data_IF_707458827568
#
_entry.id   IF_707458827568
#
_cell.length_a   1.000
_cell.length_b   1.000
_cell.length_c   1.000
_cell.angle_alpha   90.00
_cell.angle_beta   90.00
_cell.angle_gamma   90.00
#
_symmetry.space_group_name_H-M   'P 1'
#
loop_
_entity.id
_entity.type
_entity.pdbx_description
1 polymer ?
#
# COMPACT_ATOMS: atom_id res chain seq x y z
N UNK A 1 15.43 11.43 -11.88
CA UNK A 1 14.43 9.99 -11.75
C UNK A 1 13.33 10.83 -10.27
N UNK A 2 12.05 10.80 -10.31
CA UNK A 2 10.90 11.42 -9.81
C UNK A 2 11.06 10.51 -7.99
N UNK A 3 11.49 11.07 -7.36
CA UNK A 3 11.66 9.74 -5.64
C UNK A 3 10.49 9.94 -5.46
N UNK A 4 9.37 8.92 -5.73
CA UNK A 4 8.12 9.30 -4.69
C UNK A 4 8.11 9.07 -3.25
N UNK A 5 8.52 10.77 -2.75
CA UNK A 5 8.98 10.83 -1.29
C UNK A 5 8.09 9.93 -0.30
N UNK A 6 8.15 9.40 0.73
CA UNK A 6 7.69 8.60 1.62
C UNK A 6 6.49 7.26 1.00
N UNK A 7 6.74 6.65 -0.40
CA UNK A 7 6.26 5.32 -0.71
C UNK A 7 7.48 4.80 -1.06
N UNK A 8 7.33 3.71 -0.41
CA UNK A 8 8.40 2.36 -0.04
C UNK A 8 7.64 1.19 -0.87
N UNK A 9 8.86 1.03 -1.53
CA UNK A 9 8.59 -0.48 -2.40
C UNK A 9 9.21 -1.80 -1.64
N UNK A 10 9.04 -2.29 -0.81
CA UNK A 10 9.54 -3.49 -0.77
C UNK A 10 9.38 -4.96 -1.11
N UNK A 11 10.76 -5.26 -0.88
CA UNK A 11 11.24 -6.71 -1.80
C UNK A 11 10.70 -6.45 -3.07
N UNK A 12 10.54 -5.45 -3.66
CA UNK A 12 9.96 -4.75 -5.16
C UNK A 12 8.44 -5.78 -5.40
N UNK A 13 7.52 -4.92 -4.60
CA UNK A 13 6.40 -4.71 -4.86
C UNK A 13 5.77 -4.83 -6.44
N UNK A 14 6.69 -3.69 -7.00
CA UNK A 14 6.77 -3.05 -8.37
C UNK A 14 8.04 -3.32 -8.69
N UNK A 15 9.07 -3.21 -9.64
CA UNK A 15 10.52 -3.02 -10.31
C UNK A 15 10.67 -2.04 -9.89
N UNK A 16 12.01 -1.84 -8.74
CA UNK A 16 12.10 -0.05 -9.06
C UNK A 16 12.30 0.74 -10.07
N UNK A 17 12.56 -0.12 -11.77
CA UNK A 17 12.82 1.02 -12.62
C UNK A 17 11.08 1.35 -12.72
N UNK A 18 10.23 0.63 -13.02
CA UNK A 18 9.44 1.00 -12.72
C UNK A 18 8.17 1.97 -12.31
N UNK A 19 8.84 1.84 -10.79
CA UNK A 19 8.20 2.94 -10.10
C UNK A 19 8.67 4.49 -10.15
N UNK A 20 10.17 4.13 -10.37
CA UNK A 20 10.97 5.47 -10.22
C UNK A 20 10.53 5.96 -11.58
N UNK A 21 10.38 5.29 -12.95
CA UNK A 21 10.34 5.96 -14.37
C UNK A 21 9.10 5.86 -14.94
N UNK A 22 8.22 4.92 -14.89
CA UNK A 22 7.26 4.62 -15.87
C UNK A 22 5.81 4.87 -15.09
N UNK A 23 5.92 4.79 -13.53
CA UNK A 23 4.41 4.84 -12.83
C UNK A 23 3.83 6.02 -13.26
N UNK A 24 4.13 7.23 -12.93
CA UNK A 24 3.51 8.63 -12.88
C UNK A 24 2.94 8.79 -15.00
N UNK A 25 3.61 8.03 -15.66
CA UNK A 25 3.11 7.77 -17.08
C UNK A 25 2.29 7.15 -17.35
N UNK A 26 1.70 6.17 -16.52
CA UNK A 26 0.83 5.17 -16.96
C UNK A 26 -0.42 6.05 -15.65
N UNK A 27 -0.27 7.39 -14.19
CA UNK A 27 -1.04 7.28 -13.65
C UNK A 27 -1.77 8.60 -14.43
N UNK A 28 -1.17 9.09 -15.21
CA UNK A 28 -1.10 10.61 -16.01
C UNK A 28 -3.02 10.63 -16.66
N UNK A 29 -3.55 9.63 -17.34
CA UNK A 29 -5.15 9.38 -17.69
C UNK A 29 -6.06 9.47 -16.49
N UNK A 30 -5.76 8.39 -15.27
CA UNK A 30 -6.16 8.82 -13.76
C UNK A 30 -6.18 10.39 -13.10
N UNK A 31 -5.11 10.71 -13.18
CA UNK A 31 -4.81 12.37 -13.21
C UNK A 31 -5.83 13.00 -13.86
N UNK A 32 -5.21 13.31 -14.83
CA UNK A 32 -6.36 14.15 -16.04
C UNK A 32 -8.09 13.99 -15.75
N UNK A 33 -8.73 12.52 -15.85
CA UNK A 33 -9.65 12.29 -15.25
C UNK A 33 -10.17 12.92 -14.10
N UNK A 34 -9.74 12.62 -13.18
CA UNK A 34 -9.79 13.77 -11.54
C UNK A 34 -9.99 14.75 -11.72
N UNK A 35 -8.95 15.65 -12.51
CA UNK A 35 -8.61 16.88 -12.06
C UNK A 35 -9.93 17.70 -13.40
N UNK A 36 -10.67 16.98 -14.09
CA UNK A 36 -11.70 17.10 -15.15
C UNK A 36 -13.05 17.08 -14.21
N UNK A 37 -13.05 15.97 -13.38
CA UNK A 37 -14.40 15.61 -12.65
C UNK A 37 -14.23 16.89 -11.50
N UNK A 38 -13.35 17.22 -10.86
CA UNK A 38 -12.75 18.27 -9.65
C UNK A 38 -13.49 19.94 -10.62
N UNK A 39 -13.39 19.92 -11.46
CA UNK A 39 -13.63 21.28 -12.28
C UNK A 39 -14.98 21.28 -12.59
N UNK A 40 -15.63 20.44 -12.72
CA UNK A 40 -17.44 20.04 -13.28
C UNK A 40 -18.20 20.28 -11.87
N UNK A 41 -17.20 19.41 -11.03
CA UNK A 41 -17.89 19.27 -9.46
C UNK A 41 -18.11 20.74 -8.42
N UNK A 42 -16.62 21.28 -8.76
CA UNK A 42 -16.53 22.33 -7.71
C UNK A 42 -15.97 21.72 -6.89
N UNK A 43 -15.66 20.50 -6.50
CA UNK A 43 -14.91 19.54 -5.38
C UNK A 43 -13.55 19.18 -5.64
N UNK A 44 -12.86 19.14 -4.62
CA UNK A 44 -11.49 18.34 -4.80
C UNK A 44 -11.15 17.01 -5.13
N UNK A 45 -10.02 17.02 -6.40
CA UNK A 45 -9.67 15.64 -7.04
C UNK A 45 -9.01 14.87 -5.37
N UNK A 46 -9.33 13.87 -5.21
CA UNK A 46 -8.46 12.78 -4.56
C UNK A 46 -7.42 13.32 -3.82
N UNK A 47 -6.36 13.48 -4.71
CA UNK A 47 -5.08 14.15 -4.18
C UNK A 47 -5.31 15.43 -3.39
N UNK A 48 -5.56 16.26 -3.72
CA UNK A 48 -6.22 17.51 -3.54
C UNK A 48 -7.01 17.50 -2.13
N UNK A 49 -7.40 16.83 -2.05
CA UNK A 49 -8.59 16.63 -0.83
C UNK A 49 -7.79 15.92 -0.08
N UNK A 50 -7.11 14.89 0.21
CA UNK A 50 -6.13 14.40 1.18
C UNK A 50 -5.21 15.79 1.59
N UNK A 51 -4.90 16.07 0.17
CA UNK A 51 -3.44 17.29 0.34
C UNK A 51 -4.02 18.47 1.71
N UNK A 52 -5.50 18.60 1.75
CA UNK A 52 -6.53 19.59 2.76
C UNK A 52 -6.61 18.70 4.10
N UNK A 53 -6.00 17.77 4.08
CA UNK A 53 -6.32 17.11 5.88
C UNK A 53 -5.36 16.86 6.62
N UNK A 54 -3.95 17.66 5.46
CA UNK A 54 -2.49 17.63 6.22
C UNK A 54 -2.67 18.74 7.57
N UNK A 55 -3.23 19.46 7.58
CA UNK A 55 -3.15 20.72 8.94
C UNK A 55 -3.75 19.73 10.27
N UNK A 56 -4.66 19.22 9.82
CA UNK A 56 -5.70 18.03 11.08
C UNK A 56 -4.78 16.76 11.08
N UNK A 57 -4.09 16.18 10.07
CA UNK A 57 -3.15 14.97 10.66
C UNK A 57 -2.10 15.55 11.14
N UNK A 58 -1.58 16.45 11.78
CA UNK A 58 -0.22 17.07 12.21
C UNK A 58 -1.00 17.28 13.78
N UNK A 59 -2.35 18.00 13.58
CA UNK A 59 -3.02 17.91 14.75
C UNK A 59 -3.03 16.90 15.40
N UNK A 60 -4.01 16.41 15.06
CA UNK A 60 -3.99 14.65 15.42
C UNK A 60 -3.14 14.11 16.21
N UNK A 61 -1.99 13.77 14.84
CA UNK A 61 -1.01 13.58 15.87
C UNK A 61 -0.06 13.92 16.65
N UNK A 62 0.12 15.19 16.73
CA UNK A 62 0.58 15.86 18.11
C UNK A 62 -0.39 15.59 19.12
N UNK A 63 -1.95 15.61 18.83
CA UNK A 63 -2.55 15.25 20.09
C UNK A 63 -2.37 13.86 20.64
N UNK A 64 -2.28 12.56 19.59
CA UNK A 64 -2.15 11.03 19.82
C UNK A 64 -0.71 11.41 20.63
N UNK A 65 0.46 11.87 20.15
CA UNK A 65 1.95 11.97 21.14
C UNK A 65 1.75 12.07 22.42
N UNK A 66 0.84 13.07 22.26
CA UNK A 66 0.57 13.63 24.24
C UNK A 66 -0.29 13.29 25.19
N UNK A 67 -1.20 11.88 24.54
CA UNK A 67 -2.39 11.52 25.24
C UNK A 67 -1.58 10.19 25.50
N UNK A 68 -1.90 10.00 27.06
CA UNK A 68 -1.44 8.48 27.51
C UNK A 68 -2.56 7.43 27.47
N UNK A 69 -3.98 7.84 27.58
CA UNK A 69 -4.56 6.61 27.27
C UNK A 69 -4.89 5.80 25.38
N UNK A 70 -4.77 5.09 25.66
CA UNK A 70 -4.46 4.25 23.98
C UNK A 70 -5.82 4.25 23.59
N UNK A 71 -7.09 4.39 24.48
CA UNK A 71 -8.69 4.35 24.20
C UNK A 71 -8.84 5.94 23.16
N UNK A 72 -7.76 6.43 23.76
CA UNK A 72 -8.26 7.99 23.45
C UNK A 72 -7.90 8.65 22.23
N UNK A 73 -6.12 7.91 22.28
CA UNK A 73 -5.20 7.72 21.13
C UNK A 73 -6.27 7.13 20.09
N UNK A 74 -6.86 6.17 19.67
CA UNK A 74 -7.66 5.21 18.93
C UNK A 74 -8.78 6.24 18.81
N UNK A 75 -9.13 6.81 19.54
CA UNK A 75 -10.35 7.40 19.18
C UNK A 75 -10.12 8.66 18.28
N UNK A 76 -8.84 9.65 18.38
CA UNK A 76 -8.29 10.33 17.97
C UNK A 76 -8.17 10.63 16.46
N UNK A 77 -7.55 8.99 16.43
CA UNK A 77 -6.88 8.47 15.16
C UNK A 77 -8.20 7.45 14.08
N UNK A 78 -9.49 6.90 14.86
CA UNK A 78 -10.67 7.11 14.44
C UNK A 78 -10.94 8.05 13.55
N UNK A 79 -11.54 9.29 14.26
CA UNK A 79 -11.64 10.68 13.91
C UNK A 79 -10.87 11.15 11.96
N UNK A 80 -9.78 10.75 12.29
CA UNK A 80 -8.66 11.10 11.45
C UNK A 80 -9.19 10.36 9.78
N UNK A 81 -8.98 8.83 10.45
CA UNK A 81 -9.35 7.87 9.30
C UNK A 81 -10.55 7.80 8.47
N UNK A 82 -11.82 8.33 9.48
CA UNK A 82 -13.01 8.62 8.67
C UNK A 82 -13.15 9.32 7.48
N UNK A 83 -12.68 10.50 7.87
CA UNK A 83 -12.13 11.20 6.60
C UNK A 83 -10.99 10.82 5.77
N UNK A 84 -10.14 10.36 5.90
CA UNK A 84 -8.85 9.61 5.23
C UNK A 84 -9.02 8.98 4.07
N UNK A 85 -10.21 7.97 4.91
CA UNK A 85 -10.64 6.77 3.77
C UNK A 85 -11.75 6.59 3.34
N UNK A 86 -12.45 8.01 3.68
CA UNK A 86 -14.03 8.46 3.08
C UNK A 86 -13.14 9.20 1.30
N UNK A 87 -12.19 9.94 0.91
CA UNK A 87 -11.73 10.34 0.06
C UNK A 87 -10.93 9.32 -0.76
N UNK A 88 -10.77 8.10 -0.08
CA UNK A 88 -10.43 7.19 -0.60
C UNK A 88 -11.59 6.43 -1.53
N UNK A 89 -12.57 6.50 -1.48
CA UNK A 89 -14.05 6.05 -1.61
C UNK A 89 -14.10 4.68 -0.48
N UNK A 90 -13.90 4.77 0.68
CA UNK A 90 -14.07 3.33 1.21
C UNK A 90 -15.05 4.08 2.78
N UNK A 91 -15.93 2.93 2.85
CA UNK A 91 -16.83 3.65 3.62
C UNK A 91 -16.53 3.00 5.43
N UNK A 92 -15.73 3.78 6.03
CA UNK A 92 -15.04 3.49 7.70
C UNK A 92 -15.81 3.23 8.49
N UNK A 93 -16.29 2.38 8.49
CA UNK A 93 -17.02 1.67 9.91
C UNK A 93 -16.36 0.05 10.13
N UNK A 94 -15.78 0.54 11.56
CA UNK A 94 -15.52 -0.34 13.04
C UNK A 94 -16.52 -0.99 12.67
N UNK A 95 -16.44 -2.42 12.71
CA UNK A 95 -16.78 -2.95 12.73
C UNK A 95 -16.48 -5.33 13.40
N UNK A 96 -16.86 -5.81 13.80
CA UNK A 96 -15.50 -6.77 13.88
C UNK A 96 -16.20 -7.94 12.46
N UNK A 97 -15.02 -8.93 11.87
CA UNK A 97 -15.36 -10.02 11.10
C UNK A 97 -15.06 -11.38 11.54
N UNK A 98 -15.80 -11.88 11.91
CA UNK A 98 -15.60 -13.74 11.92
C UNK A 98 -15.12 -14.02 10.98
N UNK A 99 -14.00 -15.21 11.48
CA UNK A 99 -13.07 -15.52 10.56
C UNK A 99 -13.42 -17.55 10.60
N UNK A 100 -12.80 -18.36 9.61
CA UNK A 100 -12.91 -19.62 9.48
C UNK A 100 -13.27 -20.60 10.60
N UNK A 101 -12.30 -20.26 11.65
CA UNK A 101 -12.48 -21.06 13.19
C UNK A 101 -13.06 -20.04 14.04
N UNK A 102 -13.97 -19.54 13.98
CA UNK A 102 -15.36 -18.61 14.58
C UNK A 102 -14.16 -17.56 15.76
N UNK A 103 -12.76 -16.99 15.14
CA UNK A 103 -12.22 -16.59 15.73
C UNK A 103 -12.65 -14.83 14.79
N UNK A 104 -12.80 -13.77 15.60
CA UNK A 104 -13.07 -12.25 15.64
C UNK A 104 -12.15 -11.34 15.01
N UNK A 105 -11.44 -10.75 14.34
CA UNK A 105 -10.91 -9.52 14.26
C UNK A 105 -11.76 -8.30 14.17
N UNK A 106 -10.87 -7.03 14.49
CA UNK A 106 -11.90 -5.92 14.12
C UNK A 106 -11.28 -5.48 12.78
N UNK A 107 -11.62 -5.02 12.12
CA UNK A 107 -12.14 -4.38 10.60
C UNK A 107 -12.31 -2.82 10.49
N UNK A 108 -11.82 -2.18 9.88
CA UNK A 108 -12.54 -0.71 9.51
C UNK A 108 -13.34 -0.61 8.11
N UNK A 109 -12.95 -1.06 7.20
CA UNK A 109 -13.90 -1.04 6.17
C UNK A 109 -13.50 -2.93 5.48
N UNK A 110 -14.78 -2.68 5.00
CA UNK A 110 -14.49 -4.18 4.00
C UNK A 110 -15.15 -3.81 2.66
N UNK A 111 -14.63 -4.38 1.61
CA UNK A 111 -15.33 -4.24 0.02
C UNK A 111 -15.34 -5.88 -0.28
N UNK A 112 -16.55 -5.91 -0.81
CA UNK A 112 -16.94 -7.46 -1.44
C UNK A 112 -16.98 -6.99 -2.95
N UNK A 113 -16.91 -8.36 -3.37
CA UNK A 113 -16.98 -8.69 -4.88
C UNK A 113 -18.22 -8.49 -5.13
N UNK A 114 -18.95 -8.63 -6.67
CA UNK A 114 -20.45 -8.80 -6.93
C UNK A 114 -21.22 -9.79 -6.38
N UNK A 115 -20.18 -11.07 -5.75
CA UNK A 115 -20.70 -12.56 -5.49
C UNK A 115 -20.34 -12.69 -4.42
N UNK A 116 -20.35 -11.40 -3.77
CA UNK A 116 -20.58 -11.50 -2.33
C UNK A 116 -19.01 -11.84 -1.44
N UNK A 117 -18.38 -12.55 -1.99
CA UNK A 117 -16.69 -12.50 -1.48
C UNK A 117 -16.34 -11.77 -0.74
N UNK A 118 -15.25 -11.36 0.10
CA UNK A 118 -14.79 -10.22 0.50
C UNK A 118 -13.61 -10.29 -0.84
N UNK A 119 -13.12 -8.67 -0.88
CA UNK A 119 -11.73 -8.46 -2.20
C UNK A 119 -10.68 -7.87 -1.44
N UNK A 120 -11.38 -6.55 -0.20
CA UNK A 120 -10.35 -6.23 0.35
C UNK A 120 -10.59 -5.58 2.11
N UNK A 121 -10.20 -6.10 2.98
CA UNK A 121 -10.15 -5.72 3.97
C UNK A 121 -9.74 -4.57 4.53
N UNK A 122 -9.50 -3.54 5.45
CA UNK A 122 -8.71 -2.36 5.84
C UNK A 122 -8.85 -2.81 7.59
N UNK A 123 -7.66 -2.80 8.25
CA UNK A 123 -7.55 -3.02 9.67
C UNK A 123 -6.35 -1.86 10.39
N UNK A 124 -7.32 -1.55 11.43
CA UNK A 124 -6.63 -0.49 11.72
C UNK A 124 -5.20 -0.96 13.10
N UNK A 125 -4.25 -0.32 12.73
CA UNK A 125 -3.53 -0.63 13.98
C UNK A 125 -3.33 0.31 14.80
N UNK A 126 -2.99 0.25 16.18
CA UNK A 126 -2.47 0.93 17.41
C UNK A 126 -1.01 0.52 17.85
N UNK A 127 -0.50 1.42 18.35
CA UNK A 127 0.63 1.49 19.08
C UNK A 127 0.99 1.98 20.93
N UNK A 128 0.59 1.10 21.47
CA UNK A 128 0.99 1.38 22.93
C UNK A 128 2.36 2.23 23.43
N UNK A 129 3.24 2.18 22.26
CA UNK A 129 4.51 3.09 22.48
C UNK A 129 4.51 4.26 21.75
N UNK A 130 5.17 5.01 22.45
CA UNK A 130 5.19 6.43 21.35
C UNK A 130 6.38 6.34 20.08
N UNK A 131 6.73 4.95 19.81
CA UNK A 131 7.84 5.19 19.05
C UNK A 131 7.32 4.73 17.88
N UNK A 132 8.06 5.13 16.95
CA UNK A 132 7.43 4.48 15.43
C UNK A 132 8.17 2.89 15.27
N UNK A 133 6.58 2.00 15.36
CA UNK A 133 6.92 0.85 15.25
C UNK A 133 6.11 0.41 13.98
N UNK A 134 7.06 -0.95 13.14
CA UNK A 134 6.54 -1.46 12.07
C UNK A 134 5.10 -1.54 12.27
N UNK A 135 4.08 -1.96 11.59
CA UNK A 135 2.68 -2.48 11.87
C UNK A 135 2.81 -3.67 11.47
N UNK A 136 3.40 -4.27 10.78
CA UNK A 136 3.37 -5.88 10.69
C UNK A 136 3.68 -6.31 12.20
N UNK A 137 4.76 -5.84 13.26
CA UNK A 137 5.25 -6.41 14.30
C UNK A 137 4.18 -5.89 15.49
N UNK A 138 3.10 -5.07 15.18
CA UNK A 138 1.75 -4.53 16.05
C UNK A 138 1.25 -5.59 16.26
N UNK A 139 0.83 -6.23 17.69
CA UNK A 139 -0.70 -6.82 17.90
C UNK A 139 -1.86 -5.90 17.82
N UNK A 140 -2.60 -7.19 17.60
CA UNK A 140 -3.75 -6.64 18.18
C UNK A 140 -4.79 -6.17 19.43
N UNK A 141 -5.07 -4.94 19.89
CA UNK A 141 -5.16 -4.70 21.06
C UNK A 141 -6.81 -4.64 21.40
N UNK A 142 -7.41 -5.16 22.71
CA UNK A 142 -8.83 -5.45 22.79
C UNK A 142 -9.13 -4.06 22.58
N UNK A 143 -9.04 -2.64 22.84
CA UNK A 143 -9.66 -1.66 22.86
C UNK A 143 -10.26 -1.45 21.32
N UNK A 144 -9.38 -2.14 20.27
CA UNK A 144 -10.28 -2.11 19.15
C UNK A 144 -11.74 -2.48 18.66
N UNK A 145 -11.49 -3.80 19.60
CA UNK A 145 -13.25 -4.21 19.52
C UNK A 145 -14.26 -2.58 19.73
N UNK A 146 -15.67 -3.48 19.26
CA UNK A 146 -16.62 -3.16 19.73
C UNK A 146 -16.82 -3.15 21.83
N UNK A 147 -16.99 -1.85 22.17
CA UNK A 147 -17.51 -2.31 23.44
C UNK A 147 -18.71 -3.49 23.54
N UNK A 148 -18.36 -4.41 24.67
CA UNK A 148 -19.43 -5.35 25.27
C UNK A 148 -20.22 -4.83 25.57
N UNK A 149 -20.73 -3.78 25.53
CA UNK A 149 -22.68 -3.43 25.72
C UNK A 149 -23.25 -3.03 25.04
N UNK A 150 -22.69 -3.46 23.38
CA UNK A 150 -23.12 -3.59 21.91
C UNK A 150 -23.45 -4.61 21.96
N UNK A 151 -22.88 -6.06 22.57
CA UNK A 151 -23.16 -7.31 22.14
C UNK A 151 -24.49 -7.71 22.24
N UNK A 152 -25.07 -8.45 22.01
CA UNK A 152 -26.47 -9.26 22.40
C UNK A 152 -26.27 -10.40 23.09
N UNK A 153 -26.87 -10.45 24.05
CA UNK A 153 -26.96 -11.51 25.43
C UNK A 153 -26.92 -12.59 24.94
N UNK A 154 -25.97 -13.26 24.46
CA UNK A 154 -26.06 -14.66 23.32
C UNK A 154 -24.33 -15.07 22.99
N UNK A 155 -23.82 -13.90 22.25
CA UNK A 155 -22.43 -13.99 21.44
C UNK A 155 -21.83 -14.05 22.41
N UNK A 156 -21.59 -15.18 22.97
CA UNK A 156 -20.15 -15.52 23.92
C UNK A 156 -18.92 -15.90 22.69
N UNK A 157 -18.77 -14.92 21.96
CA UNK A 157 -17.05 -15.37 21.16
C UNK A 157 -16.09 -15.11 22.21
N UNK A 158 -15.20 -16.18 21.68
CA UNK A 158 -14.38 -16.31 22.84
C UNK A 158 -13.38 -14.94 21.80
N UNK A 159 -12.98 -14.11 22.30
CA UNK A 159 -11.65 -13.43 22.24
C UNK A 159 -10.39 -14.04 22.64
N UNK A 160 -10.16 -15.30 21.24
CA UNK A 160 -9.24 -16.66 21.81
C UNK A 160 -8.01 -15.48 22.22
N UNK A 161 -6.77 -15.67 23.83
CA UNK A 161 -6.15 -15.10 23.71
C UNK A 161 -4.74 -15.35 22.68
N UNK A 162 -4.89 -16.00 22.05
CA UNK A 162 -3.81 -16.50 21.06
C UNK A 162 -3.96 -15.10 19.85
N UNK A 163 -5.21 -15.13 19.05
CA UNK A 163 -5.34 -13.96 17.96
C UNK A 163 -4.82 -12.57 18.65
N UNK A 164 -4.46 -12.48 19.80
CA UNK A 164 -4.17 -11.21 20.91
C UNK A 164 -3.05 -11.10 20.85
N UNK A 165 -1.88 -12.39 21.00
CA UNK A 165 -0.74 -12.47 21.48
C UNK A 165 0.58 -12.81 20.33
N UNK A 166 -0.42 -12.84 18.94
CA UNK A 166 0.71 -12.78 18.07
C UNK A 166 0.79 -11.42 17.71
N UNK A 167 1.37 -11.28 16.12
CA UNK A 167 1.60 -10.17 15.68
C UNK A 167 0.67 -9.67 13.89
N UNK A 168 0.51 -8.90 13.43
CA UNK A 168 -0.26 -8.77 12.30
C UNK A 168 0.68 -9.19 11.33
N UNK A 169 1.80 -9.64 11.21
CA UNK A 169 2.13 -11.00 10.18
C UNK A 169 1.90 -12.13 9.97
N UNK A 170 1.86 -12.96 11.38
CA UNK A 170 1.49 -13.52 11.32
C UNK A 170 -0.18 -14.00 11.72
N UNK A 171 -0.83 -13.13 12.42
CA UNK A 171 -2.49 -12.74 11.91
C UNK A 171 -2.68 -13.04 10.27
N UNK A 172 -2.51 -12.10 9.76
CA UNK A 172 -2.44 -12.03 7.99
C UNK A 172 -2.06 -13.27 7.86
N UNK A 173 -1.09 -14.08 7.99
CA UNK A 173 -0.59 -15.06 6.99
C UNK A 173 -1.36 -16.26 7.84
N UNK A 174 -1.75 -16.43 8.61
CA UNK A 174 -1.97 -17.91 9.76
C UNK A 174 -3.70 -17.55 9.62
N UNK A 175 -4.11 -16.75 9.76
CA UNK A 175 -5.87 -16.28 9.72
C UNK A 175 -6.45 -15.59 8.97
N UNK A 176 -5.85 -14.43 8.42
CA UNK A 176 -6.34 -14.16 7.46
C UNK A 176 -6.79 -14.24 5.57
N UNK A 177 -4.92 -14.74 5.73
CA UNK A 177 -4.95 -15.55 4.17
C UNK A 177 -5.09 -16.76 3.62
N UNK A 178 -5.07 -17.50 5.51
CA UNK A 178 -5.04 -18.49 5.34
C UNK A 178 -7.04 -18.88 4.88
N UNK A 179 -7.85 -18.43 4.86
CA UNK A 179 -9.02 -18.14 5.18
C UNK A 179 -9.44 -19.46 3.54
N UNK A 180 -10.80 -20.05 3.86
CA UNK A 180 -11.75 -20.34 2.69
C UNK A 180 -11.56 -19.72 2.07
N UNK A 181 -12.01 -18.51 1.84
CA UNK A 181 -12.49 -16.81 0.86
C UNK A 181 -11.95 -16.13 1.42
N UNK A 182 -11.16 -15.48 1.25
CA UNK A 182 -9.57 -14.81 1.87
C UNK A 182 -9.94 -13.62 1.12
N UNK A 183 -9.63 -12.08 1.56
CA UNK A 183 -9.56 -11.01 0.74
C UNK A 183 -8.31 -10.99 -0.15
N UNK A 184 -8.34 -10.58 -1.48
CA UNK A 184 -7.05 -10.35 -1.86
C UNK A 184 -5.76 -9.53 -1.46
N UNK A 185 -6.90 -8.17 -1.12
CA UNK A 185 -6.10 -7.16 -0.69
C UNK A 185 -6.48 -6.79 0.81
N UNK A 186 -5.05 -6.87 1.80
CA UNK A 186 -5.37 -6.12 3.63
C UNK A 186 -4.51 -4.87 2.98
N UNK A 187 -5.19 -3.69 3.68
CA UNK A 187 -4.88 -2.45 4.51
C UNK A 187 -4.41 -2.28 5.87
N UNK A 188 -3.47 -2.37 6.15
CA UNK A 188 -3.12 -2.10 7.38
C UNK A 188 -2.77 -0.29 7.67
N UNK A 189 -3.27 -0.07 8.87
CA UNK A 189 -3.53 1.43 8.76
C UNK A 189 -3.47 1.67 10.31
N UNK A 190 -2.02 2.40 10.18
CA UNK A 190 -1.58 3.15 11.62
C UNK A 190 -1.12 4.59 11.40
N UNK A 191 -1.20 5.61 12.31
CA UNK A 191 -1.49 6.57 12.04
C UNK A 191 0.03 7.65 11.18
N UNK A 192 1.31 6.60 11.59
CA UNK A 192 2.14 7.17 11.04
C UNK A 192 2.58 6.57 9.45
N UNK A 193 1.76 5.27 9.53
CA UNK A 193 1.92 4.67 8.06
C UNK A 193 0.61 4.18 7.44
N UNK A 194 0.30 3.53 6.25
CA UNK A 194 -0.15 2.88 5.79
C UNK A 194 0.72 1.94 4.82
N UNK A 195 0.57 0.31 5.12
CA UNK A 195 0.55 -0.42 4.56
C UNK A 195 -0.65 -1.34 3.08
N UNK A 196 -0.14 -1.31 2.44
CA UNK A 196 -0.83 -2.26 1.56
C UNK A 196 -0.39 -3.58 1.13
N UNK A 197 -1.27 -4.70 1.05
CA UNK A 197 -0.81 -6.04 1.20
C UNK A 197 -1.42 -6.58 -0.20
N UNK A 198 -0.66 -7.55 -1.01
CA UNK A 198 -1.68 -8.24 -2.04
C UNK A 198 -1.48 -9.68 -1.41
N UNK A 199 -2.08 -10.54 -1.11
CA UNK A 199 -2.49 -11.64 -1.31
C UNK A 199 -1.17 -12.62 -1.81
N UNK A 200 -1.10 -12.46 -3.22
CA UNK A 200 -0.71 -13.48 -4.18
C UNK A 200 0.93 -12.55 -4.18
N UNK A 201 1.21 -11.95 -3.51
CA UNK A 201 2.51 -11.20 -3.34
C UNK A 201 2.91 -11.19 -1.86
N UNK A 202 2.59 -11.80 -0.94
CA UNK A 202 2.92 -12.05 0.64
C UNK A 202 3.87 -12.86 0.98
N UNK A 203 3.80 -14.20 0.14
CA UNK A 203 5.29 -14.97 0.44
C UNK A 203 6.03 -15.07 0.05
N UNK A 204 6.08 -13.84 -0.77
CA UNK A 204 7.42 -13.21 -1.03
C UNK A 204 8.01 -11.83 -0.38
N UNK A 205 7.09 -11.44 0.66
CA UNK A 205 6.84 -10.20 1.76
C UNK A 205 7.30 -9.13 0.72
N UNK A 206 6.19 -9.01 -0.38
CA UNK A 206 6.09 -8.00 -1.22
C UNK A 206 5.06 -6.88 -0.82
N UNK A 207 5.49 -5.77 -0.19
CA UNK A 207 4.47 -4.85 0.04
C UNK A 207 4.64 -3.24 -0.63
N UNK A 208 3.56 -2.61 -0.32
CA UNK A 208 3.95 -1.19 -0.58
C UNK A 208 3.42 -0.41 0.83
N UNK A 209 4.48 0.54 1.59
CA UNK A 209 4.47 1.24 2.85
C UNK A 209 4.03 2.64 1.74
N UNK A 210 3.38 3.54 3.02
CA UNK A 210 3.13 4.48 2.72
C UNK A 210 3.49 5.56 3.83
N UNK A 211 4.30 6.05 4.27
CA UNK A 211 4.53 7.39 5.50
C UNK A 211 3.88 8.33 5.38
N UNK A 212 2.76 8.56 5.81
CA UNK A 212 1.95 9.61 6.24
C UNK A 212 2.48 11.18 6.12
N UNK A 213 3.31 11.12 7.18
CA UNK A 213 4.15 12.58 7.81
C UNK A 213 4.81 12.39 6.70
N UNK A 214 6.01 12.06 6.29
CA UNK A 214 6.76 12.16 4.79
C UNK A 214 6.01 12.50 3.98
N UNK A 215 4.75 11.90 3.40
CA UNK A 215 3.85 12.50 2.23
C UNK A 215 3.23 13.71 2.34
N UNK A 216 3.19 14.07 3.92
CA UNK A 216 2.08 15.28 4.18
C UNK A 216 3.09 16.36 4.81
N UNK A 217 3.90 15.85 5.24
CA UNK A 217 4.56 17.42 5.02
C UNK A 217 5.26 17.60 3.88
N UNK A 218 5.87 16.99 2.75
CA UNK A 218 6.22 17.60 1.75
C UNK A 218 5.52 18.02 0.71
N UNK A 219 4.17 17.02 0.36
CA UNK A 219 3.12 17.61 -0.10
C UNK A 219 3.49 17.16 -1.96
N UNK A 220 4.38 16.47 -1.93
CA UNK A 220 5.23 16.18 -3.60
C UNK A 220 4.11 15.88 -4.07
N UNK A 221 3.55 16.18 -5.50
CA UNK A 221 2.41 16.11 -6.24
C UNK A 221 2.37 14.95 -6.54
N UNK A 222 3.26 14.11 -7.28
CA UNK A 222 4.10 13.24 -7.98
C UNK A 222 3.20 11.78 -6.80
N UNK A 223 4.17 12.22 -5.29
CA UNK A 223 4.36 11.12 -4.46
C UNK A 223 2.46 11.03 -4.01
N UNK A 224 2.03 12.09 -3.81
CA UNK A 224 0.25 12.51 -3.54
C UNK A 224 -0.49 11.63 -4.28
N UNK A 225 -0.52 11.88 -5.47
CA UNK A 225 -0.97 11.66 -6.65
C UNK A 225 -0.85 9.45 -6.86
N UNK A 226 0.38 9.02 -6.65
CA UNK A 226 0.92 7.63 -6.46
C UNK A 226 -0.47 7.23 -5.29
N UNK A 227 0.21 7.77 -4.35
CA UNK A 227 -0.53 7.27 -3.10
C UNK A 227 -2.23 7.29 -3.08
N UNK A 228 -2.54 8.41 -3.84
CA UNK A 228 -4.17 8.80 -3.70
C UNK A 228 -4.65 7.60 -4.86
N UNK A 229 -4.03 7.44 -5.76
CA UNK A 229 -4.74 6.20 -6.61
C UNK A 229 -4.01 4.54 -6.53
N UNK A 230 -2.97 4.54 -5.57
CA UNK A 230 -3.05 2.77 -5.51
C UNK A 230 -3.81 2.82 -4.26
N UNK A 231 -4.23 3.88 -3.28
CA UNK A 231 -5.12 3.07 -2.50
C UNK A 231 -6.85 3.36 -2.21
N UNK A 232 -6.84 4.27 -3.75
CA UNK A 232 -8.10 4.26 -3.68
C UNK A 232 -9.24 3.37 -4.07
N UNK A 233 -10.34 3.01 -3.92
CA UNK A 233 -10.95 1.92 -3.66
C UNK A 233 -11.17 1.48 -5.72
N UNK A 234 -11.75 2.86 -6.24
CA UNK A 234 -11.86 2.27 -7.23
C UNK A 234 -10.63 1.63 -8.18
N UNK A 235 -9.47 1.62 -7.80
CA UNK A 235 -8.20 1.34 -8.32
C UNK A 235 -7.82 -0.38 -7.58
N UNK A 236 -8.20 -0.54 -6.28
CA UNK A 236 -7.57 -1.48 -5.91
C UNK A 236 -9.22 -2.34 -6.58
N UNK A 237 -10.26 -2.17 -5.64
CA UNK A 237 -11.40 -2.87 -5.68
C UNK A 237 -12.45 -2.60 -6.62
N UNK A 238 -12.42 -2.09 -8.30
CA UNK A 238 -12.61 -1.42 -8.93
C UNK A 238 -14.22 -2.36 -9.19
N UNK A 239 -15.89 -1.70 -9.31
CA UNK A 239 -17.24 -2.39 -9.18
C UNK A 239 -17.17 -3.13 -11.05
N UNK A 240 -16.30 -2.96 -12.06
CA UNK A 240 -15.81 -3.73 -13.01
C UNK A 240 -14.99 -3.30 -13.35
N UNK A 241 -14.47 -4.59 -13.96
CA UNK A 241 -12.76 -4.57 -14.44
C UNK A 241 -11.82 -5.12 -13.74
N UNK A 242 -10.70 -4.75 -14.19
CA UNK A 242 -9.40 -5.20 -13.59
C UNK A 242 -9.22 -4.34 -12.92
N UNK A 243 -8.58 -4.61 -11.53
CA UNK A 243 -7.68 -3.84 -10.79
C UNK A 243 -6.89 -2.95 -11.72
N UNK A 244 -5.99 -1.45 -11.40
CA UNK A 244 -5.88 -1.19 -11.62
C UNK A 244 -4.28 -1.43 -11.22
N UNK A 245 -4.26 -2.06 -10.24
CA UNK A 245 -2.75 -2.47 -9.35
C UNK A 245 -2.55 -4.12 -10.73
N UNK A 246 -3.08 -4.62 -11.03
CA UNK A 246 -3.34 -5.06 -11.43
C UNK A 246 -2.63 -5.13 -13.22
N UNK A 247 -3.05 -4.17 -13.80
CA UNK A 247 -2.89 -3.47 -15.03
C UNK A 247 -1.13 -2.77 -14.68
N UNK A 248 -0.53 -1.93 -14.01
CA UNK A 248 0.45 -1.44 -13.40
C UNK A 248 1.24 -2.83 -13.33
N UNK A 249 1.16 -4.02 -12.60
CA UNK A 249 1.98 -5.36 -12.05
C UNK A 249 2.21 -6.18 -13.36
N UNK A 250 1.16 -6.17 -13.91
CA UNK A 250 1.30 -6.17 -16.06
C UNK A 250 2.83 -5.50 -16.68
N UNK A 251 2.37 -4.47 -16.73
CA UNK A 251 3.22 -3.14 -16.76
C UNK A 251 4.46 -3.32 -16.43
N UNK A 252 4.28 -3.32 -15.19
CA UNK A 252 5.96 -3.45 -14.25
C UNK A 252 7.00 -4.70 -15.14
N UNK A 253 6.18 -5.78 -15.21
CA UNK A 253 6.78 -7.18 -15.61
C UNK A 253 7.47 -6.67 -16.88
N UNK A 254 6.29 -6.46 -17.91
CA UNK A 254 6.79 -6.18 -19.20
C UNK A 254 8.00 -5.45 -19.57
N UNK A 255 7.91 -4.23 -18.39
CA UNK A 255 9.18 -2.94 -18.66
C UNK A 255 11.03 -4.20 -17.82
N UNK A 256 10.51 -4.37 -17.17
CA UNK A 256 11.82 -5.43 -16.33
C UNK A 256 12.05 -6.48 -17.32
N UNK A 257 11.24 -7.03 -17.99
CA UNK A 257 11.77 -8.21 -19.13
C UNK A 257 11.98 -7.09 -20.39
N UNK A 258 12.02 -6.21 -20.50
CA UNK A 258 12.72 -5.33 -21.81
C UNK A 258 13.97 -4.92 -21.15
N UNK A 259 13.71 -4.45 -20.12
CA UNK A 259 15.15 -3.78 -19.07
C UNK A 259 16.14 -4.89 -19.61
N UNK A 260 15.91 -6.25 -19.12
CA UNK A 260 16.57 -6.87 -19.06
C UNK A 260 17.24 -7.81 -20.71
N UNK A 261 16.39 -7.38 -21.29
CA UNK A 261 17.00 -8.17 -23.03
C UNK A 261 18.04 -6.85 -23.63
N UNK A 262 17.16 -5.31 -23.10
CA UNK A 262 18.28 -4.64 -23.96
C UNK A 262 19.30 -4.83 -23.38
N UNK A 263 19.66 -5.05 -21.92
CA UNK A 263 21.08 -5.21 -21.19
C UNK A 263 21.84 -6.69 -21.51
N UNK A 264 21.07 -8.10 -22.11
CA UNK A 264 21.61 -8.71 -22.65
C UNK A 264 22.08 -8.30 -24.11
N UNK A 265 21.11 -7.44 -24.90
CA UNK A 265 21.79 -7.01 -26.39
C UNK A 265 22.91 -5.81 -26.34
N UNK A 266 22.98 -5.43 -25.21
CA UNK A 266 23.93 -4.08 -24.92
C UNK A 266 25.61 -5.20 -24.40
N UNK A 267 25.27 -6.14 -23.83
CA UNK A 267 26.25 -7.05 -23.53
C UNK A 267 27.15 -7.90 -24.34
N UNK A 268 26.10 -8.40 -25.42
CA UNK A 268 26.56 -8.96 -26.61
C UNK A 268 27.12 -8.03 -27.33
N UNK A 269 26.56 -6.69 -27.70
CA UNK A 269 27.56 -6.01 -28.72
C UNK A 269 28.47 -4.95 -28.01
N UNK A 270 28.50 -5.37 -26.69
CA UNK A 270 30.04 -5.24 -26.20
C UNK A 270 31.02 -6.49 -26.60
N UNK A 271 30.63 -7.14 -26.36
CA UNK A 271 31.59 -8.64 -26.57
C UNK A 271 32.00 -8.70 -28.59
N UNK A 272 30.94 -7.83 -28.49
CA UNK A 272 31.10 -8.10 -30.50
C UNK A 272 32.04 -7.00 -30.94
N UNK A 273 32.09 -5.97 -30.50
CA UNK A 273 32.86 -5.14 -30.35
C UNK A 273 34.15 -5.01 -30.31
N UNK A 274 34.07 -5.84 -29.04
CA UNK A 274 35.53 -5.97 -28.26
C UNK A 274 36.24 -7.48 -29.26
N UNK A 275 35.54 -8.10 -29.50
CA UNK A 275 36.06 -9.69 -30.56
C UNK A 275 36.63 -9.02 -31.67
N UNK A 276 35.76 -7.73 -32.35
CA UNK A 276 35.74 -7.00 -33.87
C UNK A 276 37.28 -6.26 -33.53
N UNK A 277 37.29 -5.52 -32.20
CA UNK A 277 38.56 -4.57 -32.10
C UNK A 277 39.80 -5.70 -32.00
N UNK A 278 39.61 -6.90 -31.11
CA UNK A 278 40.63 -7.95 -31.28
C UNK A 278 41.40 -8.47 -32.70
N UNK A 279 40.28 -8.72 -33.66
CA UNK A 279 40.47 -9.36 -34.77
C UNK A 279 41.02 -8.70 -35.64
N UNK A 280 41.24 -6.87 -35.60
CA UNK A 280 41.16 -6.02 -36.67
C UNK A 280 42.34 -5.14 -36.41
N UNK A 281 42.88 -5.21 -34.52
CA UNK A 281 43.81 -4.21 -33.59
C UNK A 281 45.42 -4.84 -33.95
N UNK A 282 45.16 -6.23 -34.65
CA UNK A 282 46.87 -7.05 -34.65
C UNK A 282 47.58 -6.81 -36.11
N UNK A 283 46.99 -5.65 -37.10
CA UNK A 283 47.90 -5.20 -37.97
C UNK A 283 48.76 -4.51 -38.25
N UNK A 284 48.69 -3.23 -37.07
CA UNK A 284 49.58 -1.81 -37.18
C UNK A 284 50.70 -2.32 -36.05
N UNK A 285 51.57 -3.34 -36.22
CA UNK A 285 52.87 -3.49 -35.37
C UNK A 285 53.88 -4.09 -36.44
N UNK A 286 53.68 -4.10 -37.86
CA UNK A 286 54.96 -4.60 -38.51
C UNK A 286 55.52 -3.95 -40.25
N UNK A 287 55.77 -2.25 -39.66
CA UNK A 287 56.72 -1.85 -40.53
C UNK A 287 56.69 -0.52 -40.28
N UNK A 288 58.11 -0.50 -39.94
CA UNK A 288 59.24 -0.01 -39.54
C UNK A 288 60.80 -0.35 -39.02
N UNK A 289 61.06 -1.08 -39.69
CA UNK A 289 62.61 -1.36 -39.54
C UNK A 289 63.54 -1.63 -40.64
N UNK A 290 64.25 -0.43 -41.05
CA UNK A 290 65.45 -0.17 -41.97
C UNK A 290 66.40 0.97 -41.52
#
# INVERSE_FOLDING_TARGET
MAVLTGIINENEFYSHHYLDAILQNDLKDVVKRWNELAEESGDKSPPKAIASLKTDYFKTRSQISQEKDVRERLLLQREWFGRFFSVLGYEYQPTEKVLDENEIIPIVAEVNKSNGQPLLWIIETISDTEEAVDLLSLQLNSIQFQDAGTRRYGDAVNQDAEILSIDFEDLISDYIFAQDDPPRWVILAGINQIVLLDRFKWNASQLLRFDLEEILARLDNNALQAKAILLHREHTCPSEGTALLDELDENSHKHAFSVSDDLKYALRESIELQRFASKYGTIKHCKSRS
#
